data_IF_935762640213
#
_entry.id   IF_935762640213
#
_cell.length_a   1.000
_cell.length_b   1.000
_cell.length_c   1.000
_cell.angle_alpha   90.00
_cell.angle_beta   90.00
_cell.angle_gamma   90.00
#
_symmetry.space_group_name_H-M   'P 1'
#
loop_
_entity.id
_entity.type
_entity.pdbx_description
1 polymer ?
#
# COMPACT_ATOMS: atom_id res chain seq x y z
N UNK A 1 37.07 -11.71 -67.22
CA UNK A 1 36.31 -12.96 -67.24
C UNK A 1 35.01 -12.64 -65.75
N UNK A 2 33.91 -12.66 -66.72
CA UNK A 2 33.08 -12.82 -65.61
C UNK A 2 32.53 -14.32 -64.55
N UNK A 3 31.69 -14.62 -63.55
CA UNK A 3 30.46 -13.84 -63.34
C UNK A 3 29.88 -13.80 -61.83
N UNK A 4 28.84 -13.03 -62.31
CA UNK A 4 27.55 -13.70 -61.13
C UNK A 4 27.49 -13.00 -59.46
N UNK A 5 26.85 -12.23 -59.63
CA UNK A 5 25.41 -11.41 -58.44
C UNK A 5 24.92 -13.14 -57.59
N UNK A 6 24.94 -12.71 -56.33
CA UNK A 6 23.68 -12.67 -55.76
C UNK A 6 22.97 -11.59 -54.73
N UNK A 7 21.82 -11.62 -55.21
CA UNK A 7 21.05 -10.52 -54.40
C UNK A 7 20.68 -11.22 -53.07
N UNK A 8 20.80 -10.73 -51.49
CA UNK A 8 19.86 -10.67 -50.60
C UNK A 8 19.33 -9.44 -50.15
N UNK A 9 17.79 -9.17 -50.00
CA UNK A 9 17.25 -8.21 -49.14
C UNK A 9 17.53 -8.45 -47.68
N UNK A 10 17.94 -7.06 -46.72
CA UNK A 10 16.92 -7.29 -45.92
C UNK A 10 17.19 -5.39 -45.51
N UNK A 11 16.31 -4.93 -45.29
CA UNK A 11 16.04 -3.38 -44.86
C UNK A 11 16.64 -3.95 -43.53
N UNK A 12 16.97 -2.86 -42.72
CA UNK A 12 16.77 -2.98 -41.31
C UNK A 12 16.26 -2.00 -40.72
N UNK A 13 15.46 -2.52 -40.56
CA UNK A 13 14.12 -0.97 -40.12
C UNK A 13 15.06 -0.63 -39.01
N UNK A 14 14.66 0.99 -38.47
CA UNK A 14 15.38 1.73 -37.73
C UNK A 14 14.58 1.65 -36.39
N UNK A 15 15.30 0.40 -35.27
CA UNK A 15 14.47 0.38 -34.04
C UNK A 15 14.54 1.84 -33.12
N UNK A 16 13.72 2.49 -32.88
CA UNK A 16 13.34 3.15 -32.05
C UNK A 16 12.96 2.47 -30.41
N UNK A 17 14.15 2.47 -29.96
CA UNK A 17 14.06 1.85 -28.23
C UNK A 17 13.48 2.89 -27.67
N UNK A 18 12.09 2.89 -27.38
CA UNK A 18 11.73 3.36 -26.11
C UNK A 18 12.06 2.97 -24.76
N UNK A 19 13.05 3.75 -24.16
CA UNK A 19 13.42 3.57 -22.71
C UNK A 19 12.53 3.86 -22.40
N UNK A 20 11.21 3.13 -22.39
CA UNK A 20 10.40 3.70 -20.71
C UNK A 20 10.68 3.30 -19.42
N UNK A 21 11.51 4.66 -19.30
CA UNK A 21 12.38 4.56 -17.69
C UNK A 21 11.05 4.59 -16.84
N UNK A 22 10.55 4.04 -15.90
CA UNK A 22 9.68 4.05 -15.06
C UNK A 22 9.66 5.09 -13.91
N UNK A 23 8.88 6.17 -14.36
CA UNK A 23 8.70 7.42 -13.31
C UNK A 23 8.60 6.72 -12.06
N UNK A 24 9.21 7.35 -10.67
CA UNK A 24 8.61 7.16 -9.77
C UNK A 24 7.11 7.80 -8.89
N UNK A 25 6.50 6.67 -9.23
CA UNK A 25 5.24 7.12 -8.76
C UNK A 25 5.25 7.48 -7.48
N UNK A 26 4.84 9.19 -7.43
CA UNK A 26 4.67 9.91 -5.97
C UNK A 26 3.11 9.28 -5.47
N UNK A 27 2.53 8.46 -4.73
CA UNK A 27 1.60 7.73 -4.39
C UNK A 27 1.56 8.48 -2.53
N UNK A 28 2.20 9.21 -2.26
CA UNK A 28 2.13 9.56 -1.04
C UNK A 28 1.40 10.96 -0.51
N UNK A 29 0.07 10.72 0.10
CA UNK A 29 -1.14 12.09 0.32
C UNK A 29 -0.27 13.31 1.22
N UNK A 30 -0.40 14.25 1.11
CA UNK A 30 -0.08 15.56 1.49
C UNK A 30 -0.56 15.65 2.82
N UNK A 31 -0.09 15.97 3.57
CA UNK A 31 -0.85 16.66 5.01
C UNK A 31 -1.85 17.68 4.44
N UNK A 32 -3.26 17.15 4.92
CA UNK A 32 -4.50 17.90 4.84
C UNK A 32 -5.30 17.39 3.65
N UNK A 33 -4.85 16.73 2.75
CA UNK A 33 -5.32 15.58 1.93
C UNK A 33 -6.14 15.15 2.60
N UNK A 34 -7.62 14.94 2.26
CA UNK A 34 -8.80 14.15 2.14
C UNK A 34 -8.17 12.28 2.07
N UNK A 35 -8.01 11.55 2.82
CA UNK A 35 -7.46 10.66 3.24
C UNK A 35 -8.56 9.62 2.35
N UNK A 36 -8.56 8.54 0.95
CA UNK A 36 -9.10 8.07 0.65
C UNK A 36 -10.11 6.63 1.33
N UNK A 37 -11.23 7.17 0.83
CA UNK A 37 -12.31 6.25 1.90
C UNK A 37 -11.81 4.27 1.54
N UNK A 38 -12.42 3.68 2.23
CA UNK A 38 -12.05 2.61 2.13
C UNK A 38 -12.99 1.59 3.05
N UNK A 39 -13.11 0.38 2.66
CA UNK A 39 -13.90 -0.73 3.93
C UNK A 39 -13.17 -1.95 3.66
N UNK A 40 -12.50 -2.46 4.46
CA UNK A 40 -12.15 -3.68 4.82
C UNK A 40 -12.72 -4.70 5.95
N UNK A 41 -12.20 -5.97 6.03
CA UNK A 41 -12.62 -6.99 6.86
C UNK A 41 -11.06 -6.48 7.76
N UNK A 42 -11.35 -6.80 9.29
CA UNK A 42 -10.57 -6.09 10.65
C UNK A 42 -10.89 -7.53 11.32
N UNK A 43 -9.22 -7.43 11.85
CA UNK A 43 -9.83 -8.06 13.93
C UNK A 43 -9.76 -7.86 14.94
N UNK A 44 -10.49 -7.61 15.93
CA UNK A 44 -9.87 -7.54 17.15
C UNK A 44 -10.30 -8.61 18.19
N UNK A 45 -9.52 -9.00 19.19
CA UNK A 45 -9.31 -9.45 19.87
C UNK A 45 -10.06 -11.13 19.30
N UNK A 46 -9.68 -11.62 18.28
CA UNK A 46 -10.10 -12.63 17.40
C UNK A 46 -11.19 -12.60 16.77
N UNK A 47 -12.23 -11.54 16.74
CA UNK A 47 -13.40 -11.36 16.69
C UNK A 47 -13.48 -10.81 14.87
N UNK A 48 -13.61 -10.88 13.60
CA UNK A 48 -13.67 -10.69 12.56
C UNK A 48 -15.01 -9.96 12.40
N UNK A 49 -14.74 -8.16 12.10
CA UNK A 49 -15.41 -7.37 11.49
C UNK A 49 -15.14 -6.21 10.30
N UNK A 50 -16.28 -5.80 9.87
CA UNK A 50 -16.46 -4.50 8.80
C UNK A 50 -15.83 -3.24 9.39
N UNK A 51 -14.50 -2.69 8.77
CA UNK A 51 -13.96 -1.79 9.38
C UNK A 51 -14.12 -0.87 8.05
N UNK A 52 -14.95 0.66 8.41
CA UNK A 52 -15.10 1.63 6.92
C UNK A 52 -14.50 2.62 8.11
N UNK A 53 -13.67 3.56 7.11
CA UNK A 53 -13.33 5.10 7.37
C UNK A 53 -14.11 5.94 7.75
N UNK A 54 -15.10 6.15 6.61
CA UNK A 54 -16.12 6.88 6.48
C UNK A 54 -17.08 6.74 7.77
N UNK A 55 -17.81 5.85 8.41
CA UNK A 55 -18.28 4.76 9.74
C UNK A 55 -17.40 4.90 10.44
N UNK A 56 -16.18 5.55 10.88
CA UNK A 56 -15.01 5.62 11.73
C UNK A 56 -14.89 7.16 11.86
N UNK A 57 -14.62 8.00 11.13
CA UNK A 57 -14.45 9.30 10.89
C UNK A 57 -16.15 10.17 11.83
N UNK A 58 -17.37 9.41 11.21
CA UNK A 58 -18.31 9.75 11.81
C UNK A 58 -18.63 9.77 13.29
N UNK A 59 -17.49 9.06 14.12
CA UNK A 59 -17.26 8.43 15.83
C UNK A 59 -16.41 9.67 16.43
N UNK A 60 -15.10 9.75 15.57
CA UNK A 60 -14.13 10.37 15.80
C UNK A 60 -12.85 10.46 15.14
N UNK A 61 -11.73 10.88 15.80
CA UNK A 61 -10.02 10.86 14.80
C UNK A 61 -9.88 9.55 14.39
N UNK A 62 -9.65 8.97 13.40
CA UNK A 62 -8.73 8.07 13.25
C UNK A 62 -7.10 8.00 12.67
N UNK A 63 -6.51 7.14 13.69
CA UNK A 63 -5.13 6.80 13.81
C UNK A 63 -4.49 5.52 12.78
N UNK A 64 -4.34 5.82 11.65
CA UNK A 64 -4.26 4.67 10.70
C UNK A 64 -2.43 4.77 10.62
N UNK A 65 -2.04 3.46 10.59
CA UNK A 65 -0.48 3.22 10.72
C UNK A 65 -0.73 1.83 9.93
N UNK A 66 0.36 1.51 8.68
CA UNK A 66 0.42 0.35 7.71
C UNK A 66 1.89 0.16 8.48
N UNK A 67 2.13 -1.51 8.50
CA UNK A 67 3.32 -2.36 8.55
C UNK A 67 3.09 -3.25 7.46
N UNK A 68 4.68 -3.61 7.47
CA UNK A 68 4.94 -4.63 6.16
C UNK A 68 4.23 -5.94 6.02
N UNK A 69 4.66 -6.12 7.57
CA UNK A 69 3.88 -7.53 7.71
C UNK A 69 3.56 -8.30 9.10
N UNK A 70 2.34 -8.97 9.51
CA UNK A 70 1.79 -9.22 10.85
C UNK A 70 2.62 -10.54 11.37
N UNK A 71 3.15 -10.46 12.63
CA UNK A 71 3.64 -11.42 13.71
C UNK A 71 5.10 -11.65 12.88
N UNK A 72 6.00 -10.08 12.23
CA UNK A 72 7.21 -10.37 12.46
C UNK A 72 8.20 -9.49 13.49
N UNK A 73 9.76 -9.58 13.54
CA UNK A 73 9.98 -9.25 14.79
C UNK A 73 9.71 -7.54 15.29
N UNK A 74 9.98 -7.00 14.12
CA UNK A 74 9.84 -5.77 13.93
C UNK A 74 8.41 -4.48 14.39
N UNK A 75 7.06 -5.44 13.86
CA UNK A 75 5.95 -5.53 13.95
C UNK A 75 5.37 -5.52 15.73
N UNK A 76 6.55 -5.87 16.56
CA UNK A 76 5.94 -6.05 17.83
C UNK A 76 6.03 -4.93 18.77
N UNK A 77 6.72 -3.63 18.34
CA UNK A 77 6.93 -2.23 18.38
C UNK A 77 6.34 -1.22 18.36
N UNK A 78 5.97 -0.84 17.36
CA UNK A 78 4.76 -0.16 17.04
C UNK A 78 3.66 -0.53 17.71
N UNK A 79 3.35 -1.85 17.14
CA UNK A 79 2.11 -2.02 17.58
C UNK A 79 1.86 -2.46 19.01
N UNK A 80 2.92 -2.95 19.59
CA UNK A 80 2.84 -3.19 21.37
C UNK A 80 2.55 -1.38 22.01
N UNK A 81 3.47 -0.70 21.10
CA UNK A 81 3.68 0.99 21.39
C UNK A 81 1.78 1.90 21.69
N UNK A 82 1.47 1.66 20.21
CA UNK A 82 0.24 1.54 20.52
C UNK A 82 -1.49 1.05 21.11
N UNK A 83 -0.76 -0.16 21.48
CA UNK A 83 -1.59 -1.09 22.13
C UNK A 83 -1.85 -0.50 24.00
N UNK A 84 -0.20 -0.34 24.05
CA UNK A 84 0.04 0.63 25.43
C UNK A 84 -0.36 1.49 25.99
N UNK A 85 -0.95 2.52 24.50
CA UNK A 85 -1.15 4.15 24.53
C UNK A 85 -2.73 4.12 24.21
N UNK A 86 -3.27 2.87 24.04
CA UNK A 86 -4.53 2.96 23.34
C UNK A 86 -6.02 3.91 24.78
N UNK A 87 -4.97 3.70 26.45
CA UNK A 87 -6.08 4.32 26.89
C UNK A 87 -6.40 6.41 26.76
N UNK A 88 -4.56 5.98 26.19
CA UNK A 88 -4.60 8.05 25.95
C UNK A 88 -5.43 8.52 24.63
N UNK A 89 -5.41 7.45 23.67
CA UNK A 89 -6.21 7.33 22.27
C UNK A 89 -7.78 7.58 22.65
N UNK A 90 -8.09 6.48 23.50
CA UNK A 90 -9.95 6.73 23.69
C UNK A 90 -9.90 7.69 24.55
N UNK A 91 -8.90 8.44 24.91
CA UNK A 91 -9.55 9.89 25.76
C UNK A 91 -9.89 10.81 24.82
N UNK A 92 -9.09 10.76 24.10
CA UNK A 92 -9.38 11.75 22.60
C UNK A 92 -10.32 11.09 21.50
N UNK A 93 -11.17 10.25 22.02
CA UNK A 93 -12.25 9.53 20.82
C UNK A 93 -11.48 8.93 19.88
N UNK A 94 -10.07 8.87 19.80
CA UNK A 94 -9.61 8.53 18.55
C UNK A 94 -10.02 6.70 18.32
N UNK A 95 -10.45 6.38 17.58
CA UNK A 95 -10.27 4.81 16.95
C UNK A 95 -8.42 4.79 15.92
N UNK A 96 -8.10 3.49 16.93
CA UNK A 96 -6.83 3.21 15.90
C UNK A 96 -7.05 2.10 15.43
N UNK A 97 -6.05 2.00 14.24
CA UNK A 97 -6.38 0.92 13.03
C UNK A 97 -4.96 0.26 12.67
N UNK A 98 -4.10 -0.62 12.85
CA UNK A 98 -3.07 -1.44 12.36
C UNK A 98 -3.27 -2.18 10.62
N UNK A 99 -2.96 -1.88 9.28
CA UNK A 99 -2.94 -2.51 8.58
C UNK A 99 -1.90 -3.02 7.80
N UNK A 100 -1.96 -4.14 7.39
CA UNK A 100 -1.03 -5.11 6.59
C UNK A 100 -1.15 -5.83 5.28
N UNK A 101 -0.83 -5.51 4.54
CA UNK A 101 -1.35 -6.44 3.67
C UNK A 101 -1.26 -8.34 3.55
N UNK A 102 -1.43 -8.65 4.98
CA UNK A 102 -1.87 -9.41 5.03
C UNK A 102 -3.29 -10.22 4.58
N UNK A 103 -3.70 -11.77 4.74
CA UNK A 103 -4.90 -12.19 5.27
C UNK A 103 -4.65 -12.02 6.65
N UNK A 104 -6.81 -12.37 7.17
CA UNK A 104 -7.13 -12.52 8.24
C UNK A 104 -6.55 -14.04 8.78
N UNK A 105 -6.12 -14.98 8.30
CA UNK A 105 -5.93 -16.18 8.56
C UNK A 105 -4.67 -17.00 8.72
N UNK A 106 -3.66 -15.66 8.58
CA UNK A 106 -2.57 -15.45 8.69
C UNK A 106 -2.07 -16.38 10.02
#
# INVERSE_FOLDING_TARGET
>A
MKPTVFHNLAARALSAALIAAPLPAVAALAVGAAAPDFTVQATQSGKVFTFSLDAALKKGPVVLYFYPAAFTKGCTIEAHDFASAMPDYRKYGATVLGISADQLDK
#
